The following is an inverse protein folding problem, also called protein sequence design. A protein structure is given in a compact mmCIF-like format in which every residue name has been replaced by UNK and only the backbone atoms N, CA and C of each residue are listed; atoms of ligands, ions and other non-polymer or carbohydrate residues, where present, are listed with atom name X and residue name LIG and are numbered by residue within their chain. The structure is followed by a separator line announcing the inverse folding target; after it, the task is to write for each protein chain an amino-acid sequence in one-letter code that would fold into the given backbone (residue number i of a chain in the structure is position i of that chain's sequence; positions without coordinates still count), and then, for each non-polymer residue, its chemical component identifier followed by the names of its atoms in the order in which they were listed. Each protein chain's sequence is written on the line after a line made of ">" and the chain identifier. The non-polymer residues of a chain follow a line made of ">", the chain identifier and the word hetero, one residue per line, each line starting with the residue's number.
data_IF_193437951277
#
_entry.id   IF_193437951277
#
_cell.length_a   1.000
_cell.length_b   1.000
_cell.length_c   1.000
_cell.angle_alpha   90.00
_cell.angle_beta   90.00
_cell.angle_gamma   90.00
#
_symmetry.space_group_name_H-M   'P 1'
#
loop_
_entity.id
_entity.type
_entity.pdbx_description
1 polymer ?
2 non-polymer ?
3 non-polymer ?
4 non-polymer ?
5 non-polymer ?
6 non-polymer ?
7 water ?
#
# COMPACT_ATOMS: atom_id res chain seq x y z
N UNK A 5 3.48 -25.20 7.15
CA UNK A 5 3.38 -24.23 8.28
C UNK A 5 4.76 -23.63 8.57
N UNK A 6 4.83 -22.34 8.96
CA UNK A 6 6.09 -21.57 9.00
C UNK A 6 7.00 -22.19 10.05
N UNK A 7 8.31 -22.08 9.88
CA UNK A 7 9.25 -22.69 10.86
C UNK A 7 9.33 -21.77 12.08
N UNK A 8 9.79 -22.30 13.19
CA UNK A 8 9.95 -21.52 14.44
C UNK A 8 10.95 -20.39 14.19
N UNK A 9 12.01 -20.64 13.46
CA UNK A 9 13.07 -19.66 13.11
C UNK A 9 12.42 -18.49 12.35
N UNK A 10 11.64 -18.83 11.33
CA UNK A 10 10.98 -17.78 10.51
C UNK A 10 10.06 -16.96 11.41
N UNK A 11 9.23 -17.61 12.21
CA UNK A 11 8.24 -16.85 13.02
C UNK A 11 8.95 -15.98 14.05
N UNK A 12 10.06 -16.45 14.59
CA UNK A 12 10.79 -15.64 15.60
C UNK A 12 11.46 -14.46 14.89
N UNK A 13 12.02 -14.62 13.70
CA UNK A 13 12.63 -13.52 12.94
C UNK A 13 11.60 -12.41 12.75
N UNK A 14 10.39 -12.79 12.34
CA UNK A 14 9.35 -11.77 12.13
C UNK A 14 9.00 -11.07 13.43
N UNK A 15 8.82 -11.81 14.51
CA UNK A 15 8.44 -11.21 15.80
C UNK A 15 9.54 -10.24 16.23
N UNK A 16 10.79 -10.60 16.04
CA UNK A 16 11.90 -9.71 16.50
C UNK A 16 12.11 -8.52 15.55
N UNK A 17 11.45 -8.52 14.38
CA UNK A 17 11.60 -7.44 13.35
C UNK A 17 10.69 -6.28 13.71
N UNK A 18 9.70 -6.51 14.55
CA UNK A 18 8.68 -5.49 14.86
C UNK A 18 9.06 -4.72 16.12
N UNK A 19 9.16 -3.41 16.03
CA UNK A 19 9.49 -2.57 17.19
C UNK A 19 8.24 -2.33 18.02
N UNK A 20 8.40 -2.17 19.33
CA UNK A 20 7.26 -1.90 20.23
C UNK A 20 7.52 -0.57 20.90
N UNK A 21 6.49 0.24 21.06
CA UNK A 21 6.62 1.64 21.58
C UNK A 21 5.71 1.78 22.78
N UNK A 22 6.28 1.93 23.97
CA UNK A 22 5.46 2.07 25.21
C UNK A 22 4.74 3.41 25.18
N UNK A 23 3.47 3.33 25.56
CA UNK A 23 2.59 4.52 25.82
C UNK A 23 2.36 5.27 24.50
N UNK A 24 2.18 4.56 23.40
CA UNK A 24 1.76 5.17 22.13
C UNK A 24 0.58 4.33 21.62
N UNK A 25 -0.54 4.91 21.14
CA UNK A 25 -0.74 6.36 20.98
C UNK A 25 -1.27 7.04 22.25
N UNK A 26 -1.39 6.32 23.35
CA UNK A 26 -1.77 6.88 24.66
C UNK A 26 -1.17 5.98 25.74
N UNK A 27 -1.22 6.42 27.01
CA UNK A 27 -0.63 5.69 28.12
C UNK A 27 -1.27 4.31 28.23
N UNK A 28 -0.41 3.32 28.44
CA UNK A 28 -0.83 1.96 28.77
C UNK A 28 -0.97 1.09 27.55
N UNK A 29 -0.66 1.59 26.35
CA UNK A 29 -0.63 0.78 25.10
C UNK A 29 0.86 0.58 24.72
N UNK A 30 1.27 -0.68 24.53
CA UNK A 30 2.59 -1.02 23.93
C UNK A 30 2.38 -1.21 22.44
N UNK A 31 2.65 -0.19 21.66
CA UNK A 31 2.29 -0.17 20.23
C UNK A 31 3.22 -1.07 19.46
N UNK A 32 2.63 -1.90 18.61
CA UNK A 32 3.39 -2.82 17.73
C UNK A 32 3.53 -2.21 16.37
N UNK A 33 4.72 -1.80 16.03
CA UNK A 33 5.02 -0.93 14.87
C UNK A 33 5.50 -1.79 13.70
N UNK A 34 4.64 -2.09 12.73
CA UNK A 34 4.98 -2.90 11.55
C UNK A 34 5.93 -2.17 10.58
N UNK A 35 6.18 -0.85 10.75
CA UNK A 35 7.09 -0.16 9.79
C UNK A 35 8.51 -0.67 9.90
N UNK A 36 8.94 -1.20 11.07
CA UNK A 36 10.30 -1.74 11.23
C UNK A 36 10.44 -3.05 10.45
N UNK A 37 9.36 -3.78 10.27
CA UNK A 37 9.34 -5.00 9.42
C UNK A 37 9.42 -4.59 7.93
N UNK A 38 8.72 -3.53 7.55
CA UNK A 38 8.75 -3.03 6.15
C UNK A 38 10.13 -2.60 5.74
N UNK A 39 10.90 -2.01 6.65
CA UNK A 39 12.25 -1.49 6.28
C UNK A 39 13.27 -2.61 6.23
N UNK A 40 12.98 -3.83 6.73
CA UNK A 40 13.94 -4.96 6.68
C UNK A 40 13.56 -5.80 5.47
N UNK A 41 14.37 -5.81 4.40
CA UNK A 41 14.02 -6.57 3.21
C UNK A 41 13.76 -8.03 3.54
N UNK A 42 14.52 -8.63 4.47
CA UNK A 42 14.32 -10.05 4.81
C UNK A 42 12.96 -10.23 5.48
N UNK A 43 12.64 -9.40 6.46
CA UNK A 43 11.38 -9.57 7.25
C UNK A 43 10.19 -9.36 6.30
N UNK A 44 10.27 -8.33 5.46
CA UNK A 44 9.10 -8.01 4.59
C UNK A 44 8.89 -9.14 3.56
N UNK A 45 9.96 -9.51 2.87
CA UNK A 45 9.88 -10.63 1.90
C UNK A 45 9.35 -11.89 2.59
N UNK A 46 9.81 -12.21 3.79
CA UNK A 46 9.39 -13.46 4.44
C UNK A 46 7.90 -13.39 4.75
N UNK A 47 7.45 -12.27 5.30
CA UNK A 47 6.03 -12.09 5.67
C UNK A 47 5.18 -12.42 4.41
N UNK A 48 5.53 -11.82 3.28
CA UNK A 48 4.70 -12.01 2.06
C UNK A 48 4.84 -13.46 1.61
N UNK A 49 6.04 -14.00 1.60
CA UNK A 49 6.23 -15.40 1.15
C UNK A 49 5.39 -16.33 2.02
N UNK A 50 5.33 -16.14 3.33
CA UNK A 50 4.54 -17.01 4.26
C UNK A 50 3.03 -16.90 4.00
N UNK A 51 2.52 -15.71 3.67
CA UNK A 51 1.09 -15.55 3.39
C UNK A 51 0.74 -16.19 2.05
N UNK A 52 1.58 -16.02 1.05
CA UNK A 52 1.39 -16.62 -0.31
C UNK A 52 1.39 -18.15 -0.12
N UNK A 53 2.33 -18.70 0.62
CA UNK A 53 2.39 -20.17 0.87
C UNK A 53 1.08 -20.66 1.52
N UNK A 54 0.53 -19.98 2.55
CA UNK A 54 -0.65 -20.40 3.30
C UNK A 54 -1.83 -20.56 2.34
N UNK A 55 -1.94 -19.70 1.31
CA UNK A 55 -3.17 -19.62 0.49
C UNK A 55 -2.98 -20.09 -0.93
N UNK A 56 -1.80 -20.57 -1.32
CA UNK A 56 -1.52 -20.89 -2.74
C UNK A 56 -2.50 -21.97 -3.23
N UNK A 57 -3.02 -22.84 -2.38
CA UNK A 57 -3.92 -23.94 -2.87
C UNK A 57 -5.35 -23.66 -2.46
N UNK A 58 -5.68 -22.41 -2.09
CA UNK A 58 -6.96 -22.08 -1.45
C UNK A 58 -8.01 -21.65 -2.49
N UNK A 59 -7.67 -21.53 -3.77
CA UNK A 59 -8.62 -21.13 -4.83
C UNK A 59 -9.03 -19.67 -4.67
N UNK A 60 -8.14 -18.86 -4.12
CA UNK A 60 -8.40 -17.39 -4.02
C UNK A 60 -8.48 -16.79 -5.41
N UNK A 61 -9.47 -15.94 -5.66
CA UNK A 61 -9.61 -15.22 -6.95
C UNK A 61 -9.39 -13.72 -6.82
N UNK A 62 -9.43 -13.18 -5.61
CA UNK A 62 -9.17 -11.73 -5.40
C UNK A 62 -8.60 -11.58 -4.00
N UNK A 63 -7.70 -10.62 -3.79
CA UNK A 63 -7.26 -10.18 -2.45
C UNK A 63 -7.83 -8.79 -2.24
N UNK A 64 -8.42 -8.57 -1.07
CA UNK A 64 -8.90 -7.23 -0.67
C UNK A 64 -8.03 -6.75 0.49
N UNK A 65 -7.59 -5.52 0.39
CA UNK A 65 -6.87 -4.89 1.52
C UNK A 65 -7.45 -3.52 1.79
N UNK A 66 -7.51 -3.14 3.06
CA UNK A 66 -8.09 -1.85 3.49
C UNK A 66 -6.96 -0.80 3.49
N UNK A 67 -7.29 0.41 3.16
CA UNK A 67 -6.36 1.53 3.22
C UNK A 67 -5.91 1.75 4.66
N UNK A 68 -4.62 2.05 4.91
CA UNK A 68 -3.54 2.07 3.95
C UNK A 68 -2.55 0.95 4.26
N UNK A 69 -2.41 0.53 5.51
CA UNK A 69 -1.33 -0.45 5.83
C UNK A 69 -1.74 -1.80 5.23
N UNK A 70 -3.04 -2.06 5.08
CA UNK A 70 -3.58 -3.23 4.36
C UNK A 70 -3.07 -3.34 2.93
N UNK A 71 -2.91 -2.25 2.22
CA UNK A 71 -2.31 -2.19 0.89
C UNK A 71 -0.89 -2.81 0.87
N UNK A 72 -0.11 -2.55 1.92
CA UNK A 72 1.31 -2.95 1.98
C UNK A 72 1.44 -4.45 2.06
N UNK A 73 0.45 -5.14 2.60
CA UNK A 73 0.51 -6.60 2.75
C UNK A 73 -0.40 -7.30 1.74
N UNK A 74 -1.59 -6.75 1.49
CA UNK A 74 -2.54 -7.39 0.56
C UNK A 74 -2.03 -7.36 -0.85
N UNK A 75 -1.46 -6.26 -1.31
CA UNK A 75 -1.09 -6.14 -2.74
C UNK A 75 0.08 -7.06 -3.10
N UNK A 76 1.13 -7.21 -2.28
CA UNK A 76 2.18 -8.18 -2.62
C UNK A 76 1.64 -9.61 -2.55
N UNK A 77 0.71 -9.89 -1.66
CA UNK A 77 0.10 -11.26 -1.58
C UNK A 77 -0.67 -11.50 -2.90
N UNK A 78 -1.38 -10.51 -3.41
CA UNK A 78 -2.12 -10.63 -4.68
C UNK A 78 -1.13 -10.98 -5.77
N UNK A 79 -0.02 -10.26 -5.86
CA UNK A 79 1.00 -10.45 -6.89
C UNK A 79 1.58 -11.86 -6.77
N UNK A 80 1.81 -12.32 -5.54
CA UNK A 80 2.39 -13.65 -5.28
C UNK A 80 1.44 -14.77 -5.66
N UNK A 81 0.14 -14.57 -5.45
CA UNK A 81 -0.90 -15.53 -5.84
C UNK A 81 -1.26 -15.37 -7.34
N UNK A 82 -0.88 -14.28 -8.00
CA UNK A 82 -1.27 -13.98 -9.40
C UNK A 82 -2.76 -13.69 -9.54
N UNK A 83 -3.37 -13.00 -8.58
CA UNK A 83 -4.81 -12.62 -8.59
C UNK A 83 -4.91 -11.09 -8.47
N UNK A 84 -6.04 -10.55 -8.86
CA UNK A 84 -6.28 -9.11 -8.77
C UNK A 84 -6.24 -8.65 -7.32
N UNK A 85 -5.91 -7.39 -7.16
CA UNK A 85 -6.02 -6.71 -5.84
C UNK A 85 -7.15 -5.69 -5.86
N UNK A 86 -7.99 -5.72 -4.82
CA UNK A 86 -9.11 -4.77 -4.68
C UNK A 86 -8.93 -3.95 -3.42
N UNK A 87 -8.79 -2.62 -3.54
CA UNK A 87 -8.64 -1.77 -2.38
C UNK A 87 -10.02 -1.46 -1.79
N UNK A 88 -10.07 -1.47 -0.47
CA UNK A 88 -11.20 -0.88 0.29
C UNK A 88 -10.68 0.43 0.86
N UNK A 89 -11.41 1.50 0.61
CA UNK A 89 -10.88 2.87 0.84
C UNK A 89 -11.77 3.71 1.74
N UNK A 90 -11.11 4.72 2.31
CA UNK A 90 -11.83 5.81 2.98
C UNK A 90 -12.76 6.47 1.98
N UNK A 91 -13.84 7.13 2.43
CA UNK A 91 -14.83 7.63 1.51
C UNK A 91 -14.33 8.72 0.55
N UNK A 92 -14.88 8.69 -0.65
CA UNK A 92 -14.66 9.73 -1.64
C UNK A 92 -13.40 9.56 -2.42
N UNK A 93 -12.68 8.45 -2.25
CA UNK A 93 -11.37 8.24 -2.92
C UNK A 93 -11.52 7.32 -4.14
N UNK A 94 -12.44 6.39 -4.13
CA UNK A 94 -12.67 5.49 -5.29
C UNK A 94 -13.53 6.22 -6.30
N UNK A 95 -13.13 6.27 -7.58
CA UNK A 95 -13.88 7.03 -8.57
C UNK A 95 -15.10 6.46 -9.29
N UNK A 96 -15.27 5.16 -9.22
CA UNK A 96 -16.44 4.50 -9.85
C UNK A 96 -17.51 4.16 -8.81
N UNK A 97 -18.55 3.49 -9.22
CA UNK A 97 -19.68 3.20 -8.31
C UNK A 97 -19.17 2.37 -7.14
N UNK A 98 -19.60 2.73 -5.94
CA UNK A 98 -19.18 2.07 -4.69
C UNK A 98 -20.40 1.69 -3.88
N UNK A 99 -20.17 0.82 -2.92
CA UNK A 99 -21.05 0.64 -1.74
C UNK A 99 -20.19 0.96 -0.51
N UNK A 100 -20.83 1.20 0.61
CA UNK A 100 -20.21 1.75 1.82
C UNK A 100 -20.63 0.92 3.02
N UNK A 101 -19.75 0.84 4.00
CA UNK A 101 -20.05 0.25 5.31
C UNK A 101 -19.58 1.21 6.40
N UNK A 102 -20.42 1.40 7.39
CA UNK A 102 -20.11 2.27 8.55
C UNK A 102 -19.55 1.40 9.66
N UNK A 103 -18.51 1.87 10.34
CA UNK A 103 -17.83 1.14 11.43
C UNK A 103 -17.39 2.13 12.48
N UNK A 104 -17.06 1.61 13.64
CA UNK A 104 -16.62 2.47 14.78
C UNK A 104 -15.15 2.77 14.75
N UNK A 105 -14.79 4.04 14.96
CA UNK A 105 -13.44 4.52 15.31
C UNK A 105 -13.32 4.59 16.84
N UNK A 106 -12.14 4.89 17.33
CA UNK A 106 -11.98 5.20 18.77
C UNK A 106 -12.88 6.39 19.12
N UNK A 107 -12.94 7.43 18.28
CA UNK A 107 -13.62 8.72 18.62
C UNK A 107 -14.74 9.11 17.68
N UNK A 108 -15.52 8.15 17.19
CA UNK A 108 -16.62 8.45 16.27
C UNK A 108 -16.83 7.26 15.35
N UNK A 109 -17.32 7.53 14.15
CA UNK A 109 -17.64 6.50 13.16
C UNK A 109 -17.07 6.93 11.83
N UNK A 110 -16.95 5.97 10.91
CA UNK A 110 -16.42 6.35 9.58
C UNK A 110 -16.94 5.30 8.61
N UNK A 111 -16.61 5.49 7.36
CA UNK A 111 -17.05 4.53 6.32
C UNK A 111 -15.89 3.95 5.55
N UNK A 112 -16.08 2.72 5.09
CA UNK A 112 -15.19 2.10 4.08
C UNK A 112 -16.00 1.85 2.83
N UNK A 113 -15.36 2.01 1.70
CA UNK A 113 -16.02 1.84 0.40
C UNK A 113 -15.27 0.81 -0.44
N UNK A 114 -16.00 0.20 -1.36
CA UNK A 114 -15.41 -0.71 -2.35
C UNK A 114 -16.14 -0.47 -3.68
N UNK A 115 -15.40 -0.60 -4.76
CA UNK A 115 -16.03 -0.60 -6.10
C UNK A 115 -17.01 -1.75 -6.28
N UNK A 116 -18.21 -1.43 -6.75
CA UNK A 116 -19.28 -2.44 -6.94
C UNK A 116 -18.80 -3.47 -7.96
N UNK A 117 -18.04 -3.08 -8.96
CA UNK A 117 -17.68 -4.01 -10.06
C UNK A 117 -16.47 -4.87 -9.70
N UNK A 118 -15.87 -4.68 -8.53
CA UNK A 118 -14.57 -5.32 -8.23
C UNK A 118 -14.74 -6.74 -7.67
N UNK A 119 -15.91 -7.04 -7.13
CA UNK A 119 -16.24 -8.38 -6.53
C UNK A 119 -17.53 -8.84 -7.18
N UNK A 120 -17.64 -10.12 -7.53
CA UNK A 120 -18.86 -10.69 -8.15
C UNK A 120 -19.15 -12.05 -7.55
N UNK A 121 -20.38 -12.58 -7.67
CA UNK A 121 -20.60 -14.00 -7.38
C UNK A 121 -19.63 -14.90 -8.13
N UNK A 122 -19.10 -15.90 -7.42
CA UNK A 122 -18.03 -16.74 -7.95
C UNK A 122 -16.67 -16.38 -7.38
N UNK A 123 -16.46 -15.13 -6.92
CA UNK A 123 -15.16 -14.76 -6.35
C UNK A 123 -14.99 -15.40 -4.96
N UNK A 124 -13.76 -15.87 -4.73
CA UNK A 124 -13.30 -16.32 -3.41
C UNK A 124 -12.22 -15.34 -2.98
N UNK A 125 -12.46 -14.65 -1.90
CA UNK A 125 -11.64 -13.49 -1.52
C UNK A 125 -10.84 -13.82 -0.27
N UNK A 126 -9.62 -13.34 -0.28
CA UNK A 126 -8.76 -13.30 0.91
C UNK A 126 -8.65 -11.84 1.34
N UNK A 127 -8.96 -11.57 2.57
CA UNK A 127 -8.68 -10.21 3.14
C UNK A 127 -7.31 -10.24 3.82
N UNK A 128 -6.50 -9.22 3.60
CA UNK A 128 -5.16 -9.15 4.22
C UNK A 128 -5.09 -7.82 4.95
N UNK A 129 -4.58 -7.86 6.16
CA UNK A 129 -4.35 -6.59 6.90
C UNK A 129 -3.07 -6.71 7.70
N UNK A 130 -2.56 -5.57 8.12
CA UNK A 130 -1.31 -5.57 8.91
C UNK A 130 -1.61 -6.19 10.27
N UNK A 131 -2.67 -5.81 10.96
CA UNK A 131 -2.78 -6.08 12.41
C UNK A 131 -4.24 -6.28 12.79
N UNK A 132 -4.49 -7.33 13.57
CA UNK A 132 -5.82 -7.68 14.10
C UNK A 132 -5.88 -7.21 15.54
N UNK A 133 -6.70 -6.19 15.83
CA UNK A 133 -7.03 -5.73 17.19
C UNK A 133 -8.48 -6.12 17.46
N UNK A 134 -9.43 -5.21 17.44
CA UNK A 134 -10.85 -5.53 17.72
C UNK A 134 -11.43 -6.25 16.50
N UNK A 135 -10.91 -5.99 15.30
CA UNK A 135 -11.40 -6.65 14.09
C UNK A 135 -12.49 -5.84 13.42
N UNK A 136 -12.80 -4.63 13.87
CA UNK A 136 -13.95 -3.88 13.33
C UNK A 136 -13.79 -3.57 11.86
N UNK A 137 -12.61 -3.16 11.37
CA UNK A 137 -12.49 -2.77 9.95
C UNK A 137 -12.60 -4.05 9.14
N UNK A 138 -12.11 -5.17 9.65
CA UNK A 138 -12.22 -6.45 8.91
C UNK A 138 -13.69 -6.84 8.79
N UNK A 139 -14.46 -6.75 9.87
CA UNK A 139 -15.87 -7.15 9.83
C UNK A 139 -16.59 -6.30 8.79
N UNK A 140 -16.31 -5.00 8.74
CA UNK A 140 -16.91 -4.06 7.77
C UNK A 140 -16.51 -4.44 6.34
N UNK A 141 -15.26 -4.78 6.13
CA UNK A 141 -14.76 -5.21 4.82
C UNK A 141 -15.43 -6.50 4.39
N UNK A 142 -15.58 -7.44 5.29
CA UNK A 142 -16.26 -8.71 4.96
C UNK A 142 -17.67 -8.39 4.53
N UNK A 143 -18.38 -7.48 5.18
CA UNK A 143 -19.77 -7.15 4.80
C UNK A 143 -19.74 -6.57 3.39
N UNK A 144 -18.79 -5.69 3.06
CA UNK A 144 -18.73 -5.16 1.69
C UNK A 144 -18.60 -6.32 0.70
N UNK A 145 -17.71 -7.23 0.94
CA UNK A 145 -17.41 -8.33 -0.02
C UNK A 145 -18.69 -9.17 -0.16
N UNK A 146 -19.33 -9.52 0.95
CA UNK A 146 -20.49 -10.45 0.87
C UNK A 146 -21.69 -9.73 0.23
N UNK A 147 -21.82 -8.43 0.42
CA UNK A 147 -22.97 -7.68 -0.20
C UNK A 147 -22.82 -7.71 -1.72
N UNK A 148 -21.64 -7.88 -2.28
CA UNK A 148 -21.39 -7.94 -3.76
C UNK A 148 -21.44 -9.40 -4.25
N UNK A 149 -21.67 -10.34 -3.33
CA UNK A 149 -21.81 -11.78 -3.65
C UNK A 149 -20.50 -12.54 -3.63
N UNK A 150 -19.40 -11.93 -3.16
CA UNK A 150 -18.12 -12.63 -2.98
C UNK A 150 -18.19 -13.57 -1.82
N UNK A 151 -17.39 -14.63 -1.88
CA UNK A 151 -17.26 -15.57 -0.75
C UNK A 151 -15.93 -15.24 -0.09
N UNK A 152 -16.01 -15.06 1.20
CA UNK A 152 -14.80 -14.76 2.01
C UNK A 152 -14.91 -15.58 3.28
N UNK A 153 -13.89 -16.37 3.52
CA UNK A 153 -13.80 -17.23 4.70
C UNK A 153 -12.46 -17.06 5.39
N UNK A 154 -11.61 -16.17 4.92
CA UNK A 154 -10.19 -16.14 5.30
C UNK A 154 -9.72 -14.69 5.45
N UNK A 155 -8.98 -14.45 6.50
CA UNK A 155 -8.31 -13.17 6.76
C UNK A 155 -6.92 -13.47 7.26
N UNK A 156 -5.95 -12.79 6.73
CA UNK A 156 -4.54 -12.98 7.06
C UNK A 156 -4.01 -11.68 7.66
N UNK A 157 -3.14 -11.79 8.64
CA UNK A 157 -2.60 -10.62 9.36
C UNK A 157 -1.12 -10.84 9.61
N UNK A 158 -0.36 -9.76 9.62
CA UNK A 158 1.04 -9.86 10.13
C UNK A 158 1.03 -10.03 11.65
N UNK A 159 0.25 -9.22 12.34
CA UNK A 159 0.18 -9.19 13.82
C UNK A 159 -1.22 -9.54 14.28
N UNK A 160 -1.30 -10.30 15.36
CA UNK A 160 -2.54 -10.66 16.08
C UNK A 160 -2.40 -10.21 17.55
N UNK A 161 -3.20 -9.28 18.03
CA UNK A 161 -3.22 -8.93 19.47
C UNK A 161 -4.25 -9.82 20.14
N UNK A 162 -3.81 -11.01 20.53
CA UNK A 162 -4.75 -12.08 20.94
C UNK A 162 -5.52 -11.70 22.20
N UNK A 163 -5.07 -10.75 23.00
CA UNK A 163 -5.81 -10.36 24.24
C UNK A 163 -7.06 -9.54 23.89
N UNK A 164 -7.20 -9.07 22.64
CA UNK A 164 -8.33 -8.20 22.21
C UNK A 164 -9.46 -9.05 21.60
N UNK A 165 -9.25 -10.34 21.41
CA UNK A 165 -10.31 -11.31 21.09
C UNK A 165 -10.75 -11.27 19.63
N UNK A 166 -10.00 -10.64 18.75
CA UNK A 166 -10.46 -10.44 17.37
C UNK A 166 -10.57 -11.75 16.62
N UNK A 167 -9.71 -12.72 16.83
CA UNK A 167 -9.80 -13.99 16.07
C UNK A 167 -11.15 -14.64 16.39
N UNK A 168 -11.54 -14.68 17.64
CA UNK A 168 -12.81 -15.36 18.04
C UNK A 168 -13.97 -14.56 17.44
N UNK A 169 -13.91 -13.25 17.47
CA UNK A 169 -14.98 -12.38 16.92
C UNK A 169 -15.14 -12.63 15.42
N UNK A 170 -14.04 -12.71 14.70
CA UNK A 170 -14.10 -13.00 13.25
C UNK A 170 -14.58 -14.42 12.99
N UNK A 171 -14.26 -15.40 13.86
CA UNK A 171 -14.73 -16.79 13.69
C UNK A 171 -16.27 -16.85 13.76
N UNK A 172 -16.90 -15.99 14.56
CA UNK A 172 -18.38 -15.91 14.71
C UNK A 172 -18.97 -15.37 13.40
N UNK A 173 -18.17 -14.75 12.52
CA UNK A 173 -18.63 -14.23 11.23
C UNK A 173 -18.15 -15.13 10.10
N UNK A 174 -17.69 -16.35 10.38
CA UNK A 174 -17.27 -17.29 9.35
C UNK A 174 -15.93 -16.96 8.75
N UNK A 175 -15.10 -16.23 9.48
CA UNK A 175 -13.73 -15.90 9.02
C UNK A 175 -12.70 -16.61 9.89
N UNK A 176 -11.85 -17.39 9.23
CA UNK A 176 -10.68 -18.04 9.86
C UNK A 176 -9.49 -17.10 9.67
N UNK A 177 -8.87 -16.67 10.76
CA UNK A 177 -7.69 -15.80 10.77
C UNK A 177 -6.39 -16.61 10.76
N UNK A 178 -5.48 -16.22 9.90
CA UNK A 178 -4.07 -16.66 9.92
C UNK A 178 -3.22 -15.45 10.27
N UNK A 179 -2.44 -15.55 11.32
CA UNK A 179 -1.61 -14.42 11.78
C UNK A 179 -0.18 -14.93 11.97
N UNK A 180 0.82 -14.14 11.59
CA UNK A 180 2.25 -14.53 11.66
C UNK A 180 2.86 -14.22 13.04
N UNK A 181 2.50 -13.11 13.66
CA UNK A 181 3.16 -12.64 14.91
C UNK A 181 2.11 -12.34 15.98
N UNK A 182 2.00 -13.19 17.03
CA UNK A 182 1.09 -12.95 18.13
C UNK A 182 1.82 -12.04 19.12
N UNK A 183 1.12 -11.07 19.66
CA UNK A 183 1.63 -10.25 20.79
C UNK A 183 0.54 -10.13 21.82
N UNK A 184 0.94 -10.16 23.09
CA UNK A 184 0.03 -9.87 24.18
C UNK A 184 -0.16 -8.36 24.36
N UNK A 185 -1.10 -8.03 25.23
CA UNK A 185 -1.48 -6.67 25.59
C UNK A 185 -2.57 -6.03 24.75
N UNK A 186 -3.04 -4.85 25.16
CA UNK A 186 -4.09 -4.13 24.43
C UNK A 186 -3.52 -3.30 23.28
N UNK B 4 15.53 -5.69 -21.92
CA UNK B 4 15.73 -4.56 -20.96
C UNK B 4 14.84 -3.34 -21.29
N UNK B 5 13.97 -3.40 -22.32
CA UNK B 5 13.05 -2.30 -22.71
C UNK B 5 11.58 -2.82 -22.87
N UNK B 6 10.61 -2.02 -22.40
CA UNK B 6 9.16 -2.35 -22.48
C UNK B 6 8.75 -2.43 -23.95
N UNK B 7 7.96 -3.43 -24.29
CA UNK B 7 7.45 -3.62 -25.66
C UNK B 7 6.23 -2.71 -25.87
N UNK B 8 5.88 -2.52 -27.13
CA UNK B 8 4.68 -1.74 -27.48
C UNK B 8 3.45 -2.47 -26.93
N UNK B 9 3.40 -3.79 -26.98
CA UNK B 9 2.27 -4.63 -26.57
C UNK B 9 2.13 -4.45 -25.06
N UNK B 10 3.25 -4.38 -24.33
CA UNK B 10 3.20 -4.21 -22.86
C UNK B 10 2.67 -2.81 -22.49
N UNK B 11 3.24 -1.79 -23.08
CA UNK B 11 2.84 -0.40 -22.77
C UNK B 11 1.38 -0.21 -23.18
N UNK B 12 0.93 -0.80 -24.30
CA UNK B 12 -0.48 -0.61 -24.74
C UNK B 12 -1.39 -1.35 -23.77
N UNK B 13 -1.03 -2.56 -23.32
CA UNK B 13 -1.86 -3.34 -22.37
C UNK B 13 -2.05 -2.49 -21.11
N UNK B 14 -0.96 -1.89 -20.60
CA UNK B 14 -1.08 -1.11 -19.36
C UNK B 14 -2.00 0.09 -19.61
N UNK B 15 -1.80 0.81 -20.68
CA UNK B 15 -2.61 2.02 -20.93
C UNK B 15 -4.07 1.62 -21.04
N UNK B 16 -4.39 0.53 -21.74
CA UNK B 16 -5.80 0.13 -21.95
C UNK B 16 -6.40 -0.49 -20.68
N UNK B 17 -5.59 -0.78 -19.62
CA UNK B 17 -6.06 -1.40 -18.37
C UNK B 17 -6.58 -0.32 -17.41
N UNK B 18 -6.34 0.94 -17.77
CA UNK B 18 -6.71 2.04 -16.85
C UNK B 18 -8.03 2.65 -17.35
N UNK B 19 -8.99 2.76 -16.46
CA UNK B 19 -10.30 3.39 -16.76
C UNK B 19 -10.23 4.90 -16.50
N UNK B 20 -11.00 5.68 -17.27
CA UNK B 20 -11.09 7.13 -17.11
C UNK B 20 -12.52 7.53 -16.73
N UNK B 21 -12.66 8.43 -15.77
CA UNK B 21 -13.99 8.78 -15.21
C UNK B 21 -14.17 10.28 -15.31
N UNK B 22 -15.11 10.70 -16.14
CA UNK B 22 -15.40 12.15 -16.30
C UNK B 22 -16.01 12.72 -15.02
N UNK B 23 -15.47 13.81 -14.52
CA UNK B 23 -16.12 14.70 -13.50
C UNK B 23 -16.04 14.03 -12.13
N UNK B 24 -14.97 13.26 -11.98
CA UNK B 24 -14.53 12.80 -10.65
C UNK B 24 -13.11 13.39 -10.54
N UNK B 25 -12.69 13.96 -9.40
CA UNK B 25 -13.59 14.13 -8.24
C UNK B 25 -14.38 15.43 -8.24
N UNK B 26 -14.05 16.32 -9.18
CA UNK B 26 -14.75 17.61 -9.37
C UNK B 26 -15.10 17.70 -10.85
N UNK B 27 -16.17 18.45 -11.21
CA UNK B 27 -16.51 18.66 -12.61
C UNK B 27 -15.22 19.00 -13.37
N UNK B 28 -15.14 18.46 -14.58
CA UNK B 28 -14.13 18.88 -15.55
C UNK B 28 -12.78 18.19 -15.39
N UNK B 29 -12.61 17.24 -14.45
CA UNK B 29 -11.38 16.39 -14.51
C UNK B 29 -11.77 15.02 -15.10
N UNK B 30 -10.95 14.53 -16.01
CA UNK B 30 -11.11 13.14 -16.51
C UNK B 30 -10.18 12.29 -15.67
N UNK B 31 -10.71 11.67 -14.62
CA UNK B 31 -9.89 10.98 -13.63
C UNK B 31 -9.36 9.67 -14.19
N UNK B 32 -8.05 9.49 -14.06
CA UNK B 32 -7.35 8.28 -14.50
C UNK B 32 -7.27 7.32 -13.33
N UNK B 33 -7.95 6.20 -13.41
CA UNK B 33 -8.21 5.25 -12.31
C UNK B 33 -7.28 4.05 -12.40
N UNK B 34 -6.25 4.00 -11.56
CA UNK B 34 -5.35 2.80 -11.51
C UNK B 34 -6.01 1.59 -10.89
N UNK B 35 -7.16 1.69 -10.22
CA UNK B 35 -7.77 0.52 -9.59
C UNK B 35 -8.15 -0.55 -10.62
N UNK B 36 -8.42 -0.20 -11.89
CA UNK B 36 -8.77 -1.23 -12.89
C UNK B 36 -7.49 -1.96 -13.30
N UNK B 37 -6.34 -1.34 -13.16
CA UNK B 37 -5.02 -2.01 -13.43
C UNK B 37 -4.73 -2.97 -12.27
N UNK B 38 -5.03 -2.56 -11.02
CA UNK B 38 -4.78 -3.43 -9.84
C UNK B 38 -5.59 -4.71 -9.91
N UNK B 39 -6.83 -4.61 -10.42
CA UNK B 39 -7.76 -5.75 -10.36
C UNK B 39 -7.40 -6.73 -11.49
N UNK B 40 -6.55 -6.33 -12.44
CA UNK B 40 -6.11 -7.23 -13.54
C UNK B 40 -4.72 -7.77 -13.17
N UNK B 41 -4.62 -9.05 -12.77
CA UNK B 41 -3.33 -9.57 -12.30
C UNK B 41 -2.28 -9.43 -13.39
N UNK B 42 -2.66 -9.62 -14.66
CA UNK B 42 -1.65 -9.49 -15.75
C UNK B 42 -1.05 -8.07 -15.81
N UNK B 43 -1.90 -7.05 -15.73
CA UNK B 43 -1.48 -5.65 -15.81
C UNK B 43 -0.67 -5.25 -14.56
N UNK B 44 -1.16 -5.65 -13.40
CA UNK B 44 -0.47 -5.27 -12.13
C UNK B 44 0.93 -5.89 -12.14
N UNK B 45 0.99 -7.18 -12.43
CA UNK B 45 2.30 -7.88 -12.44
C UNK B 45 3.24 -7.22 -13.44
N UNK B 46 2.76 -6.86 -14.63
CA UNK B 46 3.58 -6.25 -15.68
C UNK B 46 4.15 -4.91 -15.19
N UNK B 47 3.26 -4.08 -14.61
CA UNK B 47 3.64 -2.74 -14.17
C UNK B 47 4.79 -2.86 -13.18
N UNK B 48 4.72 -3.81 -12.24
CA UNK B 48 5.81 -3.98 -11.25
C UNK B 48 7.06 -4.51 -11.94
N UNK B 49 6.91 -5.45 -12.86
CA UNK B 49 8.13 -5.91 -13.58
C UNK B 49 8.84 -4.75 -14.28
N UNK B 50 8.13 -3.88 -14.98
CA UNK B 50 8.79 -2.79 -15.72
C UNK B 50 9.48 -1.81 -14.78
N UNK B 51 8.84 -1.48 -13.65
CA UNK B 51 9.48 -0.51 -12.73
C UNK B 51 10.74 -1.17 -12.17
N UNK B 52 10.64 -2.41 -11.76
CA UNK B 52 11.82 -3.10 -11.15
C UNK B 52 12.95 -3.17 -12.18
N UNK B 53 12.61 -3.52 -13.42
CA UNK B 53 13.66 -3.63 -14.47
C UNK B 53 14.41 -2.32 -14.64
N UNK B 54 13.75 -1.18 -14.59
CA UNK B 54 14.47 0.09 -14.80
C UNK B 54 15.51 0.35 -13.71
N UNK B 55 15.36 -0.22 -12.51
CA UNK B 55 16.25 0.16 -11.40
C UNK B 55 17.12 -0.97 -10.88
N UNK B 56 17.02 -2.15 -11.50
CA UNK B 56 17.64 -3.37 -10.92
C UNK B 56 19.16 -3.21 -10.86
N UNK B 57 19.77 -2.36 -11.70
CA UNK B 57 21.23 -2.08 -11.65
C UNK B 57 21.56 -0.68 -11.13
N UNK B 58 20.64 0.08 -10.53
CA UNK B 58 20.87 1.49 -10.15
C UNK B 58 21.39 1.62 -8.70
N UNK B 59 21.58 0.53 -7.97
CA UNK B 59 22.11 0.55 -6.60
C UNK B 59 21.15 1.24 -5.63
N UNK B 60 19.87 1.08 -5.89
CA UNK B 60 18.87 1.58 -4.92
C UNK B 60 19.01 0.82 -3.60
N UNK B 61 18.99 1.53 -2.46
CA UNK B 61 19.01 0.87 -1.12
C UNK B 61 17.70 1.02 -0.36
N UNK B 62 16.81 1.93 -0.81
CA UNK B 62 15.50 2.13 -0.14
C UNK B 62 14.50 2.53 -1.22
N UNK B 63 13.27 2.09 -1.06
CA UNK B 63 12.16 2.65 -1.88
C UNK B 63 11.22 3.39 -0.95
N UNK B 64 10.87 4.59 -1.32
CA UNK B 64 9.90 5.41 -0.58
C UNK B 64 8.62 5.44 -1.40
N UNK B 65 7.52 5.14 -0.74
CA UNK B 65 6.17 5.19 -1.35
C UNK B 65 5.32 6.17 -0.58
N UNK B 66 4.55 6.99 -1.30
CA UNK B 66 3.62 7.98 -0.72
C UNK B 66 2.27 7.32 -0.39
N UNK B 67 1.72 7.62 0.77
CA UNK B 67 0.36 7.17 1.15
C UNK B 67 -0.63 7.81 0.18
N UNK B 68 -1.65 7.09 -0.29
CA UNK B 68 -1.88 5.66 -0.09
C UNK B 68 -1.68 4.87 -1.38
N UNK B 69 -2.09 5.41 -2.53
CA UNK B 69 -1.98 4.66 -3.80
C UNK B 69 -0.50 4.41 -4.10
N UNK B 70 0.40 5.29 -3.66
CA UNK B 70 1.85 5.08 -3.84
C UNK B 70 2.32 3.77 -3.24
N UNK B 71 1.74 3.35 -2.12
CA UNK B 71 2.10 2.10 -1.44
C UNK B 71 1.92 0.88 -2.38
N UNK B 72 0.89 0.93 -3.24
CA UNK B 72 0.53 -0.21 -4.09
C UNK B 72 1.59 -0.44 -5.16
N UNK B 73 2.41 0.53 -5.47
CA UNK B 73 3.50 0.37 -6.44
C UNK B 73 4.87 0.40 -5.76
N UNK B 74 5.09 1.28 -4.79
CA UNK B 74 6.39 1.37 -4.13
C UNK B 74 6.69 0.07 -3.40
N UNK B 75 5.74 -0.54 -2.74
CA UNK B 75 6.08 -1.69 -1.89
C UNK B 75 6.40 -2.91 -2.76
N UNK B 76 5.66 -3.25 -3.82
CA UNK B 76 6.08 -4.37 -4.66
C UNK B 76 7.40 -4.08 -5.39
N UNK B 77 7.69 -2.84 -5.72
CA UNK B 77 8.99 -2.44 -6.31
C UNK B 77 10.10 -2.69 -5.27
N UNK B 78 9.92 -2.30 -4.03
CA UNK B 78 10.88 -2.57 -2.94
C UNK B 78 11.13 -4.08 -2.90
N UNK B 79 10.09 -4.88 -2.87
CA UNK B 79 10.24 -6.36 -2.77
C UNK B 79 10.99 -6.86 -4.02
N UNK B 80 10.63 -6.36 -5.21
CA UNK B 80 11.33 -6.74 -6.45
C UNK B 80 12.80 -6.40 -6.45
N UNK B 81 13.21 -5.30 -5.84
CA UNK B 81 14.62 -4.85 -5.79
C UNK B 81 15.31 -5.46 -4.56
N UNK B 82 14.56 -6.09 -3.66
CA UNK B 82 15.13 -6.71 -2.45
C UNK B 82 15.69 -5.66 -1.50
N UNK B 83 14.99 -4.53 -1.37
CA UNK B 83 15.40 -3.41 -0.48
C UNK B 83 14.23 -3.01 0.41
N UNK B 84 14.54 -2.31 1.47
CA UNK B 84 13.51 -1.90 2.44
C UNK B 84 12.54 -0.92 1.79
N UNK B 85 11.33 -0.96 2.29
CA UNK B 85 10.28 -0.01 1.91
C UNK B 85 10.08 0.99 3.04
N UNK B 86 9.99 2.26 2.70
CA UNK B 86 9.78 3.35 3.67
C UNK B 86 8.52 4.11 3.29
N UNK B 87 7.47 4.07 4.12
CA UNK B 87 6.30 4.86 3.82
C UNK B 87 6.50 6.33 4.19
N UNK B 88 5.97 7.23 3.37
CA UNK B 88 5.73 8.63 3.73
C UNK B 88 4.23 8.80 3.93
N UNK B 89 3.83 9.38 5.05
CA UNK B 89 2.42 9.34 5.48
C UNK B 89 1.88 10.71 5.81
N UNK B 90 0.55 10.80 5.82
CA UNK B 90 -0.14 11.97 6.37
C UNK B 90 0.15 12.04 7.85
N UNK B 91 0.00 13.21 8.49
CA UNK B 91 0.47 13.37 9.84
C UNK B 91 -0.27 12.47 10.82
N UNK B 92 0.44 12.07 11.86
CA UNK B 92 -0.12 11.34 13.00
C UNK B 92 -0.31 9.86 12.75
N UNK B 93 0.26 9.30 11.68
CA UNK B 93 0.15 7.85 11.39
C UNK B 93 1.43 7.13 11.81
N UNK B 94 2.58 7.72 11.61
CA UNK B 94 3.87 7.06 11.93
C UNK B 94 4.15 7.21 13.42
N UNK B 95 4.43 6.12 14.14
CA UNK B 95 4.55 6.19 15.60
C UNK B 95 5.90 6.62 16.18
N UNK B 96 6.98 6.59 15.41
CA UNK B 96 8.33 6.92 15.89
C UNK B 96 8.66 8.34 15.45
N UNK B 97 9.88 8.77 15.75
CA UNK B 97 10.29 10.17 15.49
C UNK B 97 10.21 10.45 13.98
N UNK B 98 9.59 11.54 13.65
CA UNK B 98 9.35 11.96 12.24
C UNK B 98 9.93 13.36 12.02
N UNK B 99 10.09 13.68 10.74
CA UNK B 99 10.14 15.06 10.21
C UNK B 99 9.03 15.16 9.17
N UNK B 100 8.67 16.38 8.83
CA UNK B 100 7.51 16.75 8.03
C UNK B 100 7.90 17.71 6.90
N UNK B 101 7.12 17.66 5.83
CA UNK B 101 7.21 18.62 4.73
C UNK B 101 5.81 19.00 4.29
N UNK B 102 5.62 20.27 4.00
CA UNK B 102 4.37 20.87 3.53
C UNK B 102 4.34 20.86 2.00
N UNK B 103 3.15 20.63 1.42
CA UNK B 103 2.94 20.71 -0.03
C UNK B 103 1.56 21.35 -0.24
N UNK B 104 1.38 21.95 -1.40
CA UNK B 104 0.07 22.54 -1.76
C UNK B 104 -0.90 21.44 -2.22
N UNK B 105 -2.14 21.53 -1.77
CA UNK B 105 -3.31 20.88 -2.40
C UNK B 105 -3.94 21.88 -3.39
N UNK B 106 -5.09 21.55 -3.97
CA UNK B 106 -5.76 22.51 -4.88
C UNK B 106 -6.06 23.77 -4.04
N UNK B 107 -6.59 23.57 -2.83
CA UNK B 107 -6.82 24.68 -1.88
C UNK B 107 -5.98 24.34 -0.63
N UNK B 108 -5.19 25.29 -0.18
CA UNK B 108 -4.47 25.16 1.09
C UNK B 108 -3.36 24.14 0.97
N UNK B 109 -3.02 23.52 2.08
CA UNK B 109 -1.73 22.80 2.18
C UNK B 109 -1.97 21.55 2.99
N UNK B 110 -1.03 20.61 2.91
CA UNK B 110 -1.06 19.42 3.80
C UNK B 110 0.39 19.00 4.02
N UNK B 111 0.60 17.99 4.87
CA UNK B 111 1.94 17.60 5.30
C UNK B 111 2.19 16.13 4.96
N UNK B 112 3.44 15.77 4.71
CA UNK B 112 3.91 14.37 4.58
C UNK B 112 5.01 14.19 5.62
N UNK B 113 5.03 13.04 6.29
CA UNK B 113 6.01 12.74 7.35
C UNK B 113 6.78 11.48 6.95
N UNK B 114 7.98 11.37 7.47
CA UNK B 114 8.83 10.18 7.32
C UNK B 114 9.51 9.92 8.68
N UNK B 115 9.67 8.67 9.04
CA UNK B 115 10.55 8.27 10.16
C UNK B 115 11.99 8.74 9.91
N UNK B 116 12.55 9.46 10.90
CA UNK B 116 13.93 9.98 10.79
C UNK B 116 14.92 8.80 10.72
N UNK B 117 14.64 7.65 11.27
CA UNK B 117 15.62 6.53 11.26
C UNK B 117 15.53 5.72 9.96
N UNK B 118 14.61 6.06 9.05
CA UNK B 118 14.35 5.17 7.90
C UNK B 118 15.39 5.38 6.80
N UNK B 119 15.99 6.56 6.74
CA UNK B 119 16.95 7.01 5.69
C UNK B 119 18.20 7.50 6.37
N UNK B 120 19.36 7.12 5.86
CA UNK B 120 20.67 7.50 6.48
C UNK B 120 21.59 7.98 5.36
N UNK B 121 22.64 8.77 5.67
CA UNK B 121 23.66 9.07 4.67
C UNK B 121 24.20 7.79 4.06
N UNK B 122 24.31 7.76 2.73
CA UNK B 122 24.72 6.55 2.00
C UNK B 122 23.54 5.84 1.33
N UNK B 123 22.32 6.10 1.80
CA UNK B 123 21.13 5.52 1.15
C UNK B 123 20.98 6.15 -0.24
N UNK B 124 20.66 5.33 -1.23
CA UNK B 124 20.23 5.80 -2.55
C UNK B 124 18.77 5.41 -2.73
N UNK B 125 17.92 6.42 -2.87
CA UNK B 125 16.45 6.23 -2.71
C UNK B 125 15.75 6.33 -4.07
N UNK B 126 14.78 5.47 -4.26
CA UNK B 126 13.82 5.59 -5.36
C UNK B 126 12.50 6.01 -4.76
N UNK B 127 11.88 7.04 -5.28
CA UNK B 127 10.48 7.39 -4.88
C UNK B 127 9.53 6.77 -5.91
N UNK B 128 8.44 6.19 -5.46
CA UNK B 128 7.45 5.59 -6.37
C UNK B 128 6.09 6.18 -6.01
N UNK B 129 5.29 6.49 -7.04
CA UNK B 129 3.88 6.87 -6.81
C UNK B 129 3.07 6.35 -7.97
N UNK B 130 1.75 6.39 -7.84
CA UNK B 130 0.89 5.87 -8.92
C UNK B 130 0.90 6.85 -10.10
N UNK B 131 0.82 8.16 -9.85
CA UNK B 131 0.49 9.14 -10.90
C UNK B 131 1.21 10.45 -10.65
N UNK B 132 1.91 10.94 -11.68
CA UNK B 132 2.55 12.25 -11.66
C UNK B 132 1.59 13.31 -12.22
N UNK B 133 1.12 14.21 -11.36
CA UNK B 133 0.30 15.37 -11.74
C UNK B 133 1.17 16.63 -11.56
N UNK B 134 0.94 17.47 -10.58
CA UNK B 134 1.79 18.66 -10.35
C UNK B 134 3.16 18.25 -9.79
N UNK B 135 3.22 17.14 -9.05
CA UNK B 135 4.46 16.60 -8.48
C UNK B 135 4.74 17.22 -7.11
N UNK B 136 3.78 17.91 -6.52
CA UNK B 136 4.04 18.54 -5.21
C UNK B 136 4.36 17.51 -4.15
N UNK B 137 3.65 16.40 -4.05
CA UNK B 137 3.96 15.41 -3.00
C UNK B 137 5.38 14.86 -3.24
N UNK B 138 5.79 14.70 -4.49
CA UNK B 138 7.13 14.13 -4.80
C UNK B 138 8.20 15.17 -4.43
N UNK B 139 7.98 16.45 -4.71
CA UNK B 139 8.95 17.48 -4.27
C UNK B 139 9.07 17.44 -2.75
N UNK B 140 7.96 17.30 -2.02
CA UNK B 140 7.99 17.28 -0.53
C UNK B 140 8.75 16.05 -0.05
N UNK B 141 8.54 14.90 -0.66
CA UNK B 141 9.15 13.63 -0.28
C UNK B 141 10.65 13.73 -0.55
N UNK B 142 11.05 14.31 -1.65
CA UNK B 142 12.50 14.49 -1.95
C UNK B 142 13.13 15.36 -0.87
N UNK B 143 12.44 16.40 -0.44
CA UNK B 143 12.98 17.27 0.64
C UNK B 143 13.15 16.45 1.91
N UNK B 144 12.21 15.56 2.23
CA UNK B 144 12.31 14.72 3.44
C UNK B 144 13.57 13.90 3.32
N UNK B 145 13.73 13.18 2.23
CA UNK B 145 14.86 12.25 2.01
C UNK B 145 16.18 13.02 2.14
N UNK B 146 16.30 14.20 1.55
CA UNK B 146 17.61 14.91 1.56
C UNK B 146 17.86 15.50 2.96
N UNK B 147 16.82 15.84 3.72
CA UNK B 147 17.04 16.32 5.10
C UNK B 147 17.64 15.19 5.94
N UNK B 148 17.38 13.92 5.62
CA UNK B 148 17.95 12.78 6.36
C UNK B 148 19.30 12.34 5.79
N UNK B 149 19.78 13.03 4.76
CA UNK B 149 21.09 12.71 4.19
C UNK B 149 21.03 11.66 3.12
N UNK B 150 19.83 11.23 2.74
CA UNK B 150 19.66 10.31 1.60
C UNK B 150 19.93 11.01 0.29
N UNK B 151 20.33 10.19 -0.68
CA UNK B 151 20.55 10.61 -2.07
C UNK B 151 19.33 10.13 -2.86
N UNK B 152 18.71 11.03 -3.60
CA UNK B 152 17.55 10.63 -4.43
C UNK B 152 17.67 11.38 -5.74
N UNK B 153 17.61 10.64 -6.82
CA UNK B 153 17.69 11.23 -8.16
C UNK B 153 16.62 10.66 -9.07
N UNK B 154 15.74 9.81 -8.54
CA UNK B 154 14.81 9.00 -9.35
C UNK B 154 13.42 9.00 -8.72
N UNK B 155 12.39 9.13 -9.58
CA UNK B 155 10.99 8.87 -9.18
C UNK B 155 10.36 8.03 -10.28
N UNK B 156 9.52 7.11 -9.91
CA UNK B 156 8.84 6.25 -10.88
C UNK B 156 7.35 6.32 -10.67
N UNK B 157 6.60 6.19 -11.77
CA UNK B 157 5.15 6.31 -11.75
C UNK B 157 4.52 5.33 -12.71
N UNK B 158 3.30 4.99 -12.45
CA UNK B 158 2.50 4.30 -13.48
C UNK B 158 2.03 5.30 -14.52
N UNK B 159 1.40 6.41 -14.10
CA UNK B 159 0.78 7.39 -15.03
C UNK B 159 1.53 8.69 -14.98
N UNK B 160 1.75 9.32 -16.12
CA UNK B 160 2.34 10.65 -16.26
C UNK B 160 1.31 11.56 -16.93
N UNK B 161 0.79 12.58 -16.24
CA UNK B 161 -0.06 13.60 -16.88
C UNK B 161 0.82 14.70 -17.45
N UNK B 162 1.33 14.49 -18.67
CA UNK B 162 2.43 15.29 -19.24
C UNK B 162 1.98 16.74 -19.43
N UNK B 163 0.68 17.03 -19.50
CA UNK B 163 0.22 18.42 -19.69
C UNK B 163 0.38 19.25 -18.41
N UNK B 164 0.62 18.62 -17.25
CA UNK B 164 0.73 19.34 -15.95
C UNK B 164 2.18 19.66 -15.62
N UNK B 165 3.12 19.27 -16.46
CA UNK B 165 4.51 19.78 -16.34
C UNK B 165 5.29 19.22 -15.15
N UNK B 166 4.80 18.16 -14.49
CA UNK B 166 5.49 17.62 -13.30
C UNK B 166 6.89 17.12 -13.62
N UNK B 167 7.12 16.47 -14.74
CA UNK B 167 8.47 15.94 -15.09
C UNK B 167 9.50 17.06 -15.07
N UNK B 168 9.23 18.20 -15.69
CA UNK B 168 10.16 19.34 -15.80
C UNK B 168 10.42 19.92 -14.40
N UNK B 169 9.39 20.04 -13.57
CA UNK B 169 9.55 20.59 -12.19
C UNK B 169 10.47 19.69 -11.37
N UNK B 170 10.32 18.37 -11.54
CA UNK B 170 11.13 17.38 -10.80
C UNK B 170 12.54 17.38 -11.37
N UNK B 171 12.71 17.60 -12.67
CA UNK B 171 14.07 17.68 -13.29
C UNK B 171 14.84 18.83 -12.61
N UNK B 172 14.19 19.92 -12.27
CA UNK B 172 14.84 21.12 -11.66
C UNK B 172 15.32 20.81 -10.24
N UNK B 173 14.73 19.81 -9.60
CA UNK B 173 15.18 19.35 -8.26
C UNK B 173 16.10 18.14 -8.41
N UNK B 174 16.64 17.84 -9.61
CA UNK B 174 17.57 16.75 -9.76
C UNK B 174 16.94 15.39 -9.78
N UNK B 175 15.67 15.30 -10.17
CA UNK B 175 14.94 14.03 -10.18
C UNK B 175 14.58 13.68 -11.63
N UNK B 176 14.97 12.48 -12.01
CA UNK B 176 14.62 11.89 -13.29
C UNK B 176 13.38 11.01 -13.11
N UNK B 177 12.36 11.24 -13.92
CA UNK B 177 11.08 10.51 -13.80
C UNK B 177 11.01 9.41 -14.84
N UNK B 178 10.56 8.25 -14.41
CA UNK B 178 10.22 7.13 -15.29
C UNK B 178 8.73 6.88 -15.13
N UNK B 179 7.99 6.86 -16.23
CA UNK B 179 6.53 6.61 -16.19
C UNK B 179 6.16 5.62 -17.28
N UNK B 180 5.14 4.85 -17.04
CA UNK B 180 4.72 3.76 -17.95
C UNK B 180 3.64 4.23 -18.90
N UNK B 181 2.71 5.08 -18.44
CA UNK B 181 1.44 5.32 -19.18
C UNK B 181 1.23 6.83 -19.23
N UNK B 182 1.46 7.48 -20.39
CA UNK B 182 1.18 8.90 -20.56
C UNK B 182 -0.31 9.12 -20.85
N UNK B 183 -0.93 10.10 -20.20
CA UNK B 183 -2.28 10.55 -20.61
C UNK B 183 -2.25 12.05 -20.75
N UNK B 184 -3.02 12.62 -21.72
CA UNK B 184 -3.17 14.06 -21.82
C UNK B 184 -4.18 14.54 -20.80
N UNK B 185 -4.24 15.85 -20.66
CA UNK B 185 -5.26 16.48 -19.82
C UNK B 185 -4.78 16.76 -18.42
N UNK B 186 -5.63 17.43 -17.64
CA UNK B 186 -5.26 17.83 -16.27
C UNK B 186 -5.77 16.79 -15.26
X LIG C 1 -4.19 -1.25 18.02
X LIG C 1 -4.62 -1.49 19.28
X LIG C 1 -3.67 -1.82 20.14
X LIG C 1 -2.53 -1.79 19.35
X LIG C 1 -1.17 -2.05 19.62
X LIG C 1 -0.72 -2.42 20.82
X LIG C 1 -0.29 -1.89 18.62
X LIG C 1 -0.74 -1.55 17.41
X LIG C 1 -1.98 -1.26 17.04
X LIG C 1 -2.83 -1.42 18.05
X LIG D 1 -8.84 -3.57 14.58
X LIG D 1 -8.65 -4.75 14.19
X LIG D 1 -9.69 -3.22 15.42
X LIG D 1 -7.82 -2.50 14.14
X LIG E 1 -5.98 1.94 11.89
X LIG E 1 -5.75 0.73 11.58
X LIG E 1 -5.91 2.39 13.06
X LIG E 1 -6.29 2.91 10.75
X LIG F 1 -25.01 -7.33 4.99
X LIG G 1 -23.93 1.25 0.42
X LIG H 1 -3.37 2.70 7.83
X LIG I 1 -6.01 5.88 30.16
X LIG J 1 -4.68 14.25 -10.35
X LIG J 1 -4.73 15.30 -11.18
X LIG J 1 -5.42 15.10 -12.28
X LIG J 1 -5.73 13.75 -12.21
X LIG J 1 -6.40 12.88 -13.09
X LIG J 1 -6.87 13.26 -14.27
X LIG J 1 -6.58 11.60 -12.69
X LIG J 1 -6.06 11.22 -11.53
X LIG J 1 -5.44 11.96 -10.61
X LIG J 1 -5.29 13.22 -11.03
X LIG K 1 0.67 20.70 -5.75
X LIG K 1 1.43 20.31 -4.62
X LIG K 1 1.37 21.72 -6.57
X LIG K 1 2.65 22.04 -6.05
X LIG L 1 -4.03 8.08 -2.33
X LIG M 1 -7.34 10.07 -23.07
X LIG N 1 4.73 11.95 16.56
#
# INVERSE_FOLDING_TARGET
>A
GSHMTATAQQLEYLKNSIKSIQDYPKPGILFRDVTSLLEDPKAYALSIDLLVERYKNAGITKVVGTEARGFLFGAPVALGLGVGFVPVRKPGKLPRETISETYDLEYGTDQLEIHVDAIKPGDKVLVVDDLLATGGTIEATVKLIRRLGGEVADAAFIINLFDLGGEQRLEKQGITSYSLVPFPGH
>B
GSHMTATAQQLEYLKNSIKSIQDYPKPGILFRDVTSLLEDPKAYALSIDLLVERYKNAGITKVVGTEARGFLFGAPVALGLGVGFVPVRKPGKLPRETISETYDLEYGTDQLEIHVDAIKPGDKVLVVDDLLATGGTIEATVKLIRRLGGEVADAAFIINLFDLGGEQRLEKQGITSYSLVPFPGH
>C hetero
1 ADE N9 C8 N7 C5 C6 N6 N1 C2 N3 C4
>D hetero
1 ACT C O OXT CH3
>E hetero
1 ACT C O OXT CH3
>F hetero
1 CL CL
>G hetero
1 CL CL
>H hetero
1 CL CL
>I hetero
1 NA NA
>J hetero
1 ADE N9 C8 N7 C5 C6 N6 N1 C2 N3 C4
>K hetero
1 EDO C1 O1 C2 O2
>L hetero
1 CL CL
>M hetero
1 CL CL
>N hetero
1 NA NA
#
